data_IF_424551855467
#
_entry.id   IF_424551855467
#
_cell.length_a   1.000
_cell.length_b   1.000
_cell.length_c   1.000
_cell.angle_alpha   90.00
_cell.angle_beta   90.00
_cell.angle_gamma   90.00
#
_symmetry.space_group_name_H-M   'P 1'
#
loop_
_entity.id
_entity.type
_entity.pdbx_description
1 polymer ?
#
# COMPACT_ATOMS: atom_id res chain seq x y z
N UNK A 1 8.64 -0.41 -23.27
CA UNK A 1 8.96 -0.07 -22.35
C UNK A 1 8.70 1.73 -22.46
N UNK A 2 8.05 2.41 -21.69
CA UNK A 2 7.33 4.05 -21.39
C UNK A 2 8.88 4.76 -21.52
N UNK A 3 8.93 5.60 -22.03
CA UNK A 3 9.60 6.72 -22.13
C UNK A 3 8.87 7.85 -21.18
N UNK A 4 9.85 8.74 -20.91
CA UNK A 4 9.70 10.28 -20.21
C UNK A 4 8.32 10.73 -21.01
N UNK A 5 8.57 11.38 -21.94
CA UNK A 5 7.18 11.86 -22.58
C UNK A 5 6.02 11.25 -22.32
N UNK A 6 6.16 9.84 -22.76
CA UNK A 6 4.58 8.81 -23.06
C UNK A 6 4.38 8.54 -21.75
N UNK A 7 4.93 8.80 -20.37
CA UNK A 7 4.64 8.65 -18.84
C UNK A 7 4.15 9.98 -18.44
N UNK A 8 4.65 10.69 -18.74
CA UNK A 8 4.14 12.30 -18.57
C UNK A 8 3.03 12.21 -19.24
N UNK A 9 2.86 11.55 -20.42
CA UNK A 9 1.41 12.43 -20.64
C UNK A 9 0.15 11.07 -19.84
N UNK A 10 0.57 9.79 -19.83
CA UNK A 10 -0.55 9.30 -18.53
C UNK A 10 -0.18 9.46 -17.09
N UNK A 11 0.58 10.07 -16.92
CA UNK A 11 0.58 10.86 -15.55
C UNK A 11 -0.42 12.08 -15.63
N UNK A 12 -0.49 13.41 -16.62
CA UNK A 12 -1.55 13.77 -16.42
C UNK A 12 -3.09 13.36 -16.67
N UNK A 13 -2.71 12.88 -17.80
CA UNK A 13 -4.64 12.06 -17.92
C UNK A 13 -5.10 11.39 -16.81
N UNK A 14 -4.14 11.13 -15.61
CA UNK A 14 -4.91 10.93 -14.05
C UNK A 14 -5.09 11.83 -13.10
N UNK A 15 -4.40 13.03 -13.41
CA UNK A 15 -4.66 14.10 -12.56
C UNK A 15 -5.54 15.38 -12.90
N UNK A 16 -6.60 15.80 -12.13
CA UNK A 16 -7.70 16.17 -12.59
C UNK A 16 -7.18 17.78 -13.81
N UNK A 17 -7.98 17.96 -14.63
CA UNK A 17 -7.73 18.92 -15.34
C UNK A 17 -7.44 20.34 -15.31
N UNK A 18 -6.76 20.80 -15.69
CA UNK A 18 -6.48 22.59 -14.95
C UNK A 18 -6.00 22.87 -13.45
N UNK A 19 -6.24 21.87 -12.74
CA UNK A 19 -5.88 21.58 -11.60
C UNK A 19 -4.12 21.29 -10.65
N UNK A 20 -3.77 20.44 -11.37
CA UNK A 20 -2.71 20.07 -11.63
C UNK A 20 -1.35 20.17 -12.64
N UNK A 21 0.05 20.84 -11.87
CA UNK A 21 0.91 21.02 -12.96
C UNK A 21 2.00 19.59 -12.40
N UNK A 22 2.90 19.04 -13.55
CA UNK A 22 3.83 18.06 -13.21
C UNK A 22 5.14 18.78 -13.67
N UNK A 23 6.37 18.93 -12.34
CA UNK A 23 7.43 19.23 -12.04
C UNK A 23 8.36 17.99 -13.40
N UNK A 24 9.43 18.34 -13.35
CA UNK A 24 10.27 17.45 -13.76
C UNK A 24 10.57 16.12 -13.14
N UNK A 25 10.56 14.97 -14.63
CA UNK A 25 10.59 13.89 -13.92
C UNK A 25 11.75 13.16 -13.09
N UNK A 26 11.71 12.20 -12.33
CA UNK A 26 12.68 11.46 -11.67
C UNK A 26 12.84 10.28 -12.25
N UNK A 27 13.58 9.34 -12.80
CA UNK A 27 13.47 8.11 -13.12
C UNK A 27 14.06 7.45 -12.29
N UNK A 28 13.12 6.32 -12.03
CA UNK A 28 13.38 5.30 -10.78
C UNK A 28 13.44 3.66 -12.17
N UNK A 29 13.86 2.62 -11.04
CA UNK A 29 14.17 1.85 -11.82
C UNK A 29 13.09 0.81 -13.01
N UNK A 30 12.05 1.07 -12.46
CA UNK A 30 10.36 0.25 -12.49
C UNK A 30 9.81 1.47 -13.14
N UNK A 31 9.86 3.01 -13.23
CA UNK A 31 8.85 3.58 -13.37
C UNK A 31 9.69 5.08 -13.65
N UNK A 32 8.65 6.14 -13.80
CA UNK A 32 9.28 7.30 -13.96
C UNK A 32 8.09 8.29 -13.02
N UNK A 33 8.48 8.87 -11.96
CA UNK A 33 8.05 9.62 -11.18
C UNK A 33 7.93 11.56 -11.16
N UNK A 34 6.64 11.71 -10.86
CA UNK A 34 6.72 13.17 -11.48
C UNK A 34 6.11 14.05 -10.32
N UNK A 35 6.68 14.64 -9.53
CA UNK A 35 5.82 15.28 -8.34
C UNK A 35 5.14 16.24 -9.08
N UNK A 36 3.98 16.52 -8.43
CA UNK A 36 2.86 17.33 -8.93
C UNK A 36 2.58 18.34 -7.50
N UNK A 37 1.85 19.73 -8.33
CA UNK A 37 1.31 20.59 -7.57
C UNK A 37 -0.47 20.82 -7.74
N UNK A 38 -1.15 20.73 -7.03
CA UNK A 38 -2.10 20.53 -6.93
C UNK A 38 -2.99 22.22 -6.44
N UNK A 39 -3.39 22.50 -7.25
CA UNK A 39 -4.40 23.66 -6.71
C UNK A 39 -5.31 23.52 -5.45
N UNK A 40 -5.63 23.92 -4.45
CA UNK A 40 -6.85 23.85 -3.14
C UNK A 40 -6.46 22.66 -2.40
N UNK A 41 -5.02 21.39 -2.53
CA UNK A 41 -4.92 19.83 -1.89
C UNK A 41 -3.76 19.71 -2.14
N UNK A 42 -3.19 19.94 -1.22
CA UNK A 42 -1.96 19.07 -0.50
C UNK A 42 -1.69 18.08 0.15
N UNK A 43 -2.45 16.94 -0.37
CA UNK A 43 -2.62 15.46 -0.37
C UNK A 43 -1.80 14.53 -1.14
N UNK A 44 -0.94 14.92 -2.38
CA UNK A 44 -0.67 14.47 -3.46
C UNK A 44 0.80 14.74 -3.37
N UNK A 45 1.61 14.06 -3.80
CA UNK A 45 3.00 14.42 -3.68
C UNK A 45 3.27 14.04 -5.21
N UNK A 46 2.70 13.43 -6.01
CA UNK A 46 2.87 12.92 -7.63
C UNK A 46 2.22 11.82 -8.11
N UNK A 47 2.84 11.66 -8.92
CA UNK A 47 2.38 10.19 -9.63
C UNK A 47 3.34 9.89 -10.27
N UNK A 48 3.42 8.16 -10.05
CA UNK A 48 4.87 7.02 -10.29
C UNK A 48 4.01 6.22 -11.23
N UNK A 49 4.62 6.47 -12.83
CA UNK A 49 4.07 5.79 -14.19
C UNK A 49 5.02 4.23 -14.08
N UNK A 50 4.64 2.93 -14.08
CA UNK A 50 5.20 1.67 -14.65
C UNK A 50 6.05 1.72 -15.80
N UNK A 51 6.91 1.34 -16.43
CA UNK A 51 7.62 1.83 -17.04
C UNK A 51 7.36 0.78 -18.11
N UNK A 52 6.82 -0.55 -17.56
CA UNK A 52 6.71 -1.76 -18.35
C UNK A 52 5.02 -2.13 -18.85
N UNK A 53 3.96 -1.35 -18.32
CA UNK A 53 2.77 -1.34 -18.07
C UNK A 53 2.27 -0.20 -18.30
N UNK A 54 2.45 0.81 -17.85
CA UNK A 54 2.10 2.41 -18.05
C UNK A 54 0.99 2.14 -16.97
N UNK A 55 1.20 1.09 -16.18
CA UNK A 55 0.10 1.64 -14.99
C UNK A 55 0.24 3.04 -13.67
N UNK A 56 -0.41 4.15 -13.46
CA UNK A 56 0.20 5.12 -12.61
C UNK A 56 -0.53 4.90 -11.26
N UNK A 57 0.25 5.30 -10.28
CA UNK A 57 0.10 5.32 -8.87
C UNK A 57 0.41 6.50 -8.42
N UNK A 58 -0.58 6.96 -7.79
CA UNK A 58 -0.70 8.19 -7.04
C UNK A 58 0.29 8.31 -5.45
N UNK A 59 1.00 9.07 -5.62
CA UNK A 59 1.95 9.25 -4.04
C UNK A 59 1.48 10.27 -3.17
N UNK A 60 0.94 9.61 -2.11
CA UNK A 60 0.08 10.73 -1.00
C UNK A 60 1.42 11.28 -0.47
N UNK A 61 1.21 12.62 0.03
CA UNK A 61 1.91 13.14 0.62
C UNK A 61 2.55 13.23 1.97
N UNK A 62 1.38 12.62 2.69
CA UNK A 62 1.60 11.77 3.91
C UNK A 62 1.61 10.09 3.75
N UNK A 63 2.33 9.46 2.46
CA UNK A 63 2.68 8.46 2.35
C UNK A 63 4.17 7.89 2.74
N UNK A 64 4.87 6.96 3.27
CA UNK A 64 6.21 6.60 2.96
C UNK A 64 6.55 6.50 2.03
N UNK A 65 6.30 6.61 0.90
CA UNK A 65 6.86 6.53 -0.86
C UNK A 65 6.88 7.77 -1.34
N UNK A 66 6.10 9.00 -0.53
CA UNK A 66 6.80 10.33 -0.80
C UNK A 66 8.13 10.90 -0.21
N UNK A 67 8.18 9.80 0.55
CA UNK A 67 9.85 10.47 1.65
C UNK A 67 10.62 9.20 0.85
N UNK A 68 10.23 8.18 0.68
CA UNK A 68 11.59 6.79 -0.34
C UNK A 68 11.20 6.92 -1.35
N UNK A 69 11.16 7.26 -2.58
CA UNK A 69 10.44 6.38 -3.83
C UNK A 69 11.41 5.04 -3.90
N UNK A 70 12.66 4.20 -3.71
CA UNK A 70 13.21 2.89 -3.66
C UNK A 70 12.21 1.94 -3.29
N UNK A 71 10.91 2.67 -2.53
CA UNK A 71 9.74 1.41 -2.05
C UNK A 71 9.26 0.85 -3.41
N UNK A 72 9.03 1.79 -4.42
CA UNK A 72 8.67 1.41 -5.40
C UNK A 72 9.37 0.75 -6.02
N UNK A 73 10.80 0.56 -6.64
CA UNK A 73 11.34 -0.51 -6.89
C UNK A 73 11.74 -1.53 -5.95
N UNK A 74 11.46 -1.51 -5.09
CA UNK A 74 10.96 -2.90 -4.01
C UNK A 74 9.96 -3.50 -4.23
N UNK A 75 9.05 -3.17 -5.25
CA UNK A 75 7.57 -3.66 -5.42
C UNK A 75 6.46 -2.90 -4.97
N UNK A 76 6.64 -2.01 -4.10
CA UNK A 76 5.28 -1.56 -3.66
C UNK A 76 5.38 -0.36 -5.08
N UNK A 77 4.40 -0.81 -5.54
CA UNK A 77 4.03 -0.38 -7.20
C UNK A 77 2.15 -0.08 -7.28
N UNK A 78 1.41 -0.25 -6.21
CA UNK A 78 -0.12 -0.80 -5.84
C UNK A 78 -0.51 0.47 -5.02
N UNK A 79 -1.87 0.91 -5.04
CA UNK A 79 -2.73 1.80 -3.65
C UNK A 79 -2.73 1.59 -2.51
N UNK A 80 -2.97 -0.43 -2.39
CA UNK A 80 -3.31 -1.10 -1.64
C UNK A 80 -2.77 -2.53 -1.56
N UNK A 81 -2.49 -3.04 -0.33
CA UNK A 81 -1.59 -4.36 0.08
C UNK A 81 -2.38 -5.22 0.60
N UNK A 82 -2.72 -6.41 0.03
CA UNK A 82 -2.87 -7.59 1.07
C UNK A 82 -1.48 -7.96 1.84
N UNK A 83 -0.78 -8.44 2.90
CA UNK A 83 -0.13 -8.62 3.41
C UNK A 83 0.00 -10.25 3.73
N UNK A 84 1.43 -10.77 3.24
CA UNK A 84 1.21 -12.49 3.66
C UNK A 84 2.23 -12.76 4.50
N UNK A 85 1.99 -13.17 5.43
CA UNK A 85 3.32 -13.38 6.38
C UNK A 85 3.36 -14.36 6.31
N UNK A 86 4.80 -14.91 6.12
CA UNK A 86 5.80 -16.50 5.71
C UNK A 86 5.91 -17.03 6.49
N UNK A 87 6.68 -16.35 7.82
CA UNK A 87 7.44 -16.69 8.77
C UNK A 87 7.49 -15.84 9.50
N UNK A 88 7.88 -16.25 10.69
CA UNK A 88 7.73 -15.11 12.42
C UNK A 88 9.09 -15.42 12.58
N UNK A 89 10.27 -14.51 12.98
CA UNK A 89 11.16 -15.10 14.24
C UNK A 89 10.81 -13.99 15.32
N UNK A 90 10.16 -13.07 15.45
CA UNK A 90 9.93 -12.37 16.24
C UNK A 90 8.30 -12.09 16.27
N UNK A 91 7.75 -13.39 17.25
CA UNK A 91 6.09 -13.09 17.07
C UNK A 91 5.41 -11.56 17.53
N UNK A 92 5.53 -11.18 18.79
CA UNK A 92 4.96 -9.76 19.43
C UNK A 92 5.79 -9.02 18.95
N UNK A 93 6.98 -8.81 18.19
CA UNK A 93 7.31 -7.34 17.26
C UNK A 93 6.21 -7.35 16.23
N UNK A 94 6.02 -8.77 15.82
CA UNK A 94 5.07 -9.07 14.47
C UNK A 94 3.56 -8.65 14.94
N UNK A 95 3.20 -8.94 15.89
CA UNK A 95 1.91 -8.84 16.22
C UNK A 95 1.77 -7.34 16.19
N UNK A 96 2.67 -6.88 17.11
CA UNK A 96 2.21 -5.53 17.02
C UNK A 96 2.18 -4.47 15.89
N UNK A 97 3.47 -4.80 15.12
CA UNK A 97 3.54 -4.79 13.52
C UNK A 97 2.10 -4.47 13.11
N UNK A 98 1.81 -5.77 12.93
CA UNK A 98 0.75 -6.19 11.64
C UNK A 98 -0.71 -5.36 12.54
N UNK A 99 -1.05 -5.35 13.92
CA UNK A 99 -1.71 -4.54 14.21
C UNK A 99 -1.84 -2.71 14.50
N UNK A 100 -0.64 -2.42 14.42
CA UNK A 100 -0.37 -1.09 14.32
C UNK A 100 -0.85 -0.66 12.91
N UNK A 101 -1.46 -2.00 11.61
CA UNK A 101 -1.29 -1.70 10.17
C UNK A 101 -2.93 -1.69 9.90
N UNK A 102 -3.67 -1.70 11.17
CA UNK A 102 -5.44 -1.61 10.99
C UNK A 102 -5.79 -3.13 10.31
N UNK A 103 -5.38 -4.57 9.74
CA UNK A 103 -6.57 -5.05 9.20
C UNK A 103 -7.78 -5.26 9.75
N UNK A 104 -8.86 -5.55 8.68
CA UNK A 104 -9.72 -5.39 8.95
C UNK A 104 -10.59 -6.37 8.65
N UNK A 105 -11.18 -7.31 9.60
CA UNK A 105 -12.66 -8.24 9.19
C UNK A 105 -13.87 -7.96 9.47
N UNK A 106 -14.36 -8.69 8.38
CA UNK A 106 -16.03 -8.38 8.53
C UNK A 106 -16.85 -9.45 9.23
N UNK A 107 -16.94 -8.89 10.57
CA UNK A 107 -18.01 -10.34 11.32
C UNK A 107 -19.26 -9.83 10.95
N UNK A 108 -19.77 -11.14 10.99
CA UNK A 108 -21.54 -11.39 9.98
C UNK A 108 -22.33 -12.29 11.56
N UNK A 109 -23.13 -11.13 11.38
CA UNK A 109 -24.06 -11.65 12.71
C UNK A 109 -25.72 -11.08 12.24
N UNK A 110 -26.20 -12.38 13.52
CA UNK A 110 -28.35 -12.45 12.53
C UNK A 110 -28.66 -11.95 14.14
N UNK A 111 -29.52 -10.95 14.12
CA UNK A 111 -30.14 -10.35 14.86
C UNK A 111 -31.24 -9.23 14.73
N UNK A 112 -32.69 -9.90 15.41
CA UNK A 112 -33.71 -9.05 14.38
C UNK A 112 -34.30 -9.53 12.98
N UNK A 113 -33.98 -10.55 13.05
CA UNK A 113 -34.34 -11.30 11.63
C UNK A 113 -33.62 -10.87 10.39
N UNK A 114 -32.47 -10.23 10.76
CA UNK A 114 -31.37 -9.33 9.82
C UNK A 114 -30.13 -9.91 9.82
N UNK A 115 -29.58 -10.46 9.06
CA UNK A 115 -27.79 -10.36 8.76
C UNK A 115 -27.09 -9.29 8.53
N UNK A 116 -26.51 -8.63 9.72
CA UNK A 116 -25.76 -7.85 9.76
C UNK A 116 -24.19 -7.86 9.49
N UNK A 117 -23.16 -7.16 8.75
CA UNK A 117 -22.44 -7.41 8.09
C UNK A 117 -21.28 -6.21 8.70
N UNK A 118 -20.43 -6.44 9.57
CA UNK A 118 -19.72 -4.96 10.01
C UNK A 118 -18.32 -5.44 10.46
N UNK A 119 -17.28 -3.99 9.10
CA UNK A 119 -16.23 -4.39 9.45
C UNK A 119 -15.58 -3.72 10.51
N UNK A 120 -14.75 -4.24 11.07
CA UNK A 120 -13.55 -3.97 12.29
C UNK A 120 -12.21 -4.03 12.26
N UNK A 121 -11.71 -3.75 12.99
CA UNK A 121 -10.32 -3.80 12.91
C UNK A 121 -9.79 -5.63 13.89
N UNK A 122 -8.75 -6.41 13.51
CA UNK A 122 -8.61 -7.16 14.06
C UNK A 122 -7.80 -6.94 15.75
N UNK A 123 -8.03 -7.57 16.80
CA UNK A 123 -7.23 -7.94 17.79
C UNK A 123 -5.85 -8.47 17.57
N UNK A 124 -5.30 -7.71 18.84
CA UNK A 124 -3.96 -8.70 18.74
C UNK A 124 -3.72 -10.16 18.81
N UNK A 125 -4.93 -10.61 19.45
CA UNK A 125 -5.36 -12.22 20.01
C UNK A 125 -6.01 -12.48 18.82
N UNK A 126 -6.39 -11.85 17.96
CA UNK A 126 -6.86 -12.78 16.74
C UNK A 126 -6.00 -12.78 15.37
N UNK A 127 -4.83 -11.58 15.81
CA UNK A 127 -3.66 -11.95 15.26
C UNK A 127 -2.90 -12.42 15.30
N UNK A 128 -2.51 -12.94 16.38
CA UNK A 128 -2.01 -14.42 17.20
C UNK A 128 -2.18 -15.01 17.06
N UNK A 129 -3.34 -15.51 16.71
CA UNK A 129 -4.12 -17.04 16.60
C UNK A 129 -3.66 -17.33 15.04
N UNK A 130 -4.17 -16.28 13.79
CA UNK A 130 -3.66 -16.26 12.55
C UNK A 130 -2.25 -16.50 12.39
N UNK A 131 -1.48 -16.08 13.29
CA UNK A 131 0.06 -15.81 12.61
C UNK A 131 0.68 -17.33 13.19
N UNK A 132 -0.22 -18.69 14.38
CA UNK A 132 -0.15 -20.08 14.48
C UNK A 132 -0.59 -20.66 13.17
N UNK A 133 -0.87 -20.09 12.37
CA UNK A 133 -0.96 -20.74 11.07
C UNK A 133 -0.50 -20.10 9.54
N UNK A 134 0.61 -20.52 9.43
CA UNK A 134 1.75 -19.60 8.02
C UNK A 134 1.10 -20.66 6.70
N UNK A 135 1.08 -19.73 5.98
CA UNK A 135 1.26 -18.44 5.76
C UNK A 135 -0.44 -17.91 6.07
N UNK A 136 -0.50 -16.33 6.72
CA UNK A 136 -0.90 -16.00 7.55
C UNK A 136 -1.36 -14.84 6.30
N UNK A 137 -2.62 -13.91 6.24
CA UNK A 137 -2.83 -13.05 5.15
C UNK A 137 -3.71 -12.26 5.88
N UNK A 138 -2.97 -10.75 5.59
CA UNK A 138 -4.18 -9.86 6.50
C UNK A 138 -4.35 -8.96 5.29
N UNK A 139 -5.27 -8.18 5.08
CA UNK A 139 -6.28 -7.45 4.51
C UNK A 139 -6.25 -6.37 5.07
N UNK A 140 -5.87 -4.65 4.14
CA UNK A 140 -5.69 -3.62 5.09
C UNK A 140 -5.06 -2.87 4.41
N UNK A 141 -5.10 -1.46 4.86
CA UNK A 141 -4.40 -0.07 4.04
C UNK A 141 -2.67 -0.09 4.40
N UNK A 142 -1.87 -1.44 4.10
CA UNK A 142 -0.97 -1.53 4.67
C UNK A 142 0.44 -0.46 3.79
N UNK A 143 -0.32 0.61 2.73
CA UNK A 143 0.52 1.09 1.85
C UNK A 143 0.63 2.63 2.63
N UNK A 144 0.52 2.85 3.85
CA UNK A 144 0.59 3.95 4.62
C UNK A 144 1.51 3.69 5.61
N UNK A 145 2.33 1.97 5.64
CA UNK A 145 3.25 1.61 6.49
C UNK A 145 4.49 0.74 5.93
N UNK A 146 4.45 1.20 4.60
CA UNK A 146 5.34 0.50 4.28
C UNK A 146 6.89 0.41 4.82
N UNK A 147 7.43 1.48 5.51
CA UNK A 147 8.33 1.67 5.74
C UNK A 147 9.07 1.59 6.92
N UNK A 148 7.65 0.89 7.69
CA UNK A 148 7.74 -0.01 8.82
C UNK A 148 7.84 -1.65 8.68
N UNK A 149 7.38 -1.92 7.78
CA UNK A 149 7.45 -3.39 6.94
C UNK A 149 8.76 -3.70 6.62
N UNK A 150 9.31 -2.36 5.75
CA UNK A 150 10.58 -2.47 5.79
C UNK A 150 11.38 -2.60 6.70
N UNK A 151 11.99 -1.47 7.83
CA UNK A 151 12.02 -1.71 9.36
C UNK A 151 12.14 -3.07 10.04
N UNK A 152 11.09 -3.89 9.71
CA UNK A 152 10.86 -4.96 10.28
C UNK A 152 11.18 -6.09 9.64
N UNK A 153 11.35 -5.96 8.20
CA UNK A 153 12.22 -7.09 7.42
C UNK A 153 13.38 -6.73 7.75
N UNK A 154 14.38 -5.44 7.53
CA UNK A 154 15.44 -5.27 8.41
C UNK A 154 16.00 -5.60 9.61
N UNK A 155 15.34 -5.90 10.89
CA UNK A 155 15.33 -5.78 11.78
C UNK A 155 14.78 -7.68 12.04
N UNK A 156 15.00 -8.34 10.96
CA UNK A 156 14.64 -9.88 11.14
C UNK A 156 13.41 -10.48 11.67
N UNK A 157 12.40 -9.61 12.06
CA UNK A 157 10.74 -10.02 12.90
C UNK A 157 10.17 -10.96 11.94
N UNK A 158 10.05 -10.39 10.67
CA UNK A 158 9.60 -11.63 10.08
C UNK A 158 9.62 -11.74 8.60
N UNK A 159 9.14 -12.81 7.65
CA UNK A 159 9.53 -13.00 6.29
C UNK A 159 7.81 -12.56 5.74
N UNK A 160 7.71 -11.72 4.53
CA UNK A 160 6.75 -11.31 4.30
C UNK A 160 6.58 -11.29 2.53
N UNK A 161 5.44 -11.33 1.66
CA UNK A 161 5.29 -10.57 0.88
C UNK A 161 3.96 -9.70 1.03
N UNK A 162 4.00 -9.25 -0.43
CA UNK A 162 2.38 -8.00 0.02
C UNK A 162 2.14 -8.42 -1.66
N UNK A 163 0.80 -8.23 -1.67
CA UNK A 163 -0.04 -8.18 -3.13
C UNK A 163 -0.80 -7.49 -3.48
N UNK A 164 -0.96 -7.05 -4.61
CA UNK A 164 -2.41 -5.91 -4.92
C UNK A 164 -3.38 -6.42 -3.95
N UNK A 165 -4.08 -5.28 -3.25
CA UNK A 165 -5.55 -5.29 -2.99
C UNK A 165 -6.32 -6.00 -3.71
N UNK A 166 -7.45 -7.30 -4.02
CA UNK A 166 -8.27 -7.37 -4.86
C UNK A 166 -10.22 -7.70 -4.31
N UNK A 167 -10.67 -6.72 -4.43
CA UNK A 167 -12.17 -6.81 -3.23
C UNK A 167 -12.47 -8.07 -4.43
N UNK A 168 -12.81 -8.91 -3.43
CA UNK A 168 -13.98 -9.96 -4.28
C UNK A 168 -15.33 -9.22 -5.16
N UNK A 169 -15.53 -9.27 -6.21
CA UNK A 169 -16.73 -8.73 -7.28
C UNK A 169 -17.72 -9.31 -6.56
#
# INVERSE_FOLDING_TARGET
>A
MIDEPAARDIALAKLPPEKAVLGAARELAAGWFFPCVMRDIDTLAGVIVNKDDGRPLHVMSDSPMANDLTLYDRGYQFHTYDLVVLATEDIEHTIRLVHDMGPLIVDTYYKFERVYRVRRPLTEDEIRERLQSLPAVFGGVSAYHLDRLEAAREAGWLTFKVFEYRPKD
#
